data_IF_423809592047
#
_entry.id   IF_423809592047
#
_cell.length_a   1.000
_cell.length_b   1.000
_cell.length_c   1.000
_cell.angle_alpha   90.00
_cell.angle_beta   90.00
_cell.angle_gamma   90.00
#
_symmetry.space_group_name_H-M   'P 1'
#
loop_
_entity.id
_entity.type
_entity.pdbx_description
1 polymer ?
#
# COMPACT_ATOMS: atom_id res chain seq x y z
N UNK A 1 -13.00 -16.89 -75.26
CA UNK A 1 -14.62 -16.93 -75.47
C UNK A 1 -15.47 -16.97 -74.02
N UNK A 2 -15.75 -16.26 -73.08
CA UNK A 2 -16.60 -14.93 -72.87
C UNK A 2 -15.23 -14.20 -71.72
N UNK A 3 -15.38 -12.71 -72.10
CA UNK A 3 -14.83 -11.62 -71.07
C UNK A 3 -16.44 -10.95 -70.16
N UNK A 4 -16.20 -10.98 -69.47
CA UNK A 4 -17.06 -9.87 -68.40
C UNK A 4 -16.28 -9.82 -67.27
N UNK A 5 -15.53 -8.84 -66.60
CA UNK A 5 -15.66 -7.43 -66.38
C UNK A 5 -16.25 -7.26 -65.49
N UNK A 6 -16.13 -7.24 -63.76
CA UNK A 6 -16.84 -6.48 -63.09
C UNK A 6 -15.82 -6.28 -62.30
N UNK A 7 -15.27 -4.69 -62.12
CA UNK A 7 -14.44 -3.99 -61.51
C UNK A 7 -15.21 -3.87 -60.51
N UNK A 8 -15.01 -4.47 -58.76
CA UNK A 8 -15.72 -3.57 -57.44
C UNK A 8 -14.51 -3.20 -56.43
N UNK A 9 -14.16 -2.05 -56.70
CA UNK A 9 -13.37 -1.62 -55.62
C UNK A 9 -14.00 -0.94 -54.75
N UNK A 10 -13.38 -1.98 -53.17
CA UNK A 10 -14.72 -1.68 -51.96
C UNK A 10 -13.19 -1.04 -50.85
N UNK A 11 -12.72 -0.23 -50.37
CA UNK A 11 -11.84 0.26 -49.75
C UNK A 11 -12.75 0.03 -48.28
N UNK A 12 -11.89 -0.77 -47.66
CA UNK A 12 -12.68 -1.22 -46.09
C UNK A 12 -11.44 -0.76 -45.34
N UNK A 13 -12.11 0.06 -44.49
CA UNK A 13 -11.16 0.69 -43.41
C UNK A 13 -10.13 0.21 -42.31
N UNK A 14 -9.33 1.09 -42.25
CA UNK A 14 -8.09 0.24 -41.75
C UNK A 14 -8.76 0.15 -40.05
N UNK A 15 -8.19 -1.53 -39.30
CA UNK A 15 -7.76 -1.93 -37.80
C UNK A 15 -6.25 -1.47 -37.36
N UNK A 16 -6.91 -0.07 -37.06
CA UNK A 16 -5.49 0.04 -36.03
C UNK A 16 -5.44 -0.33 -34.63
N UNK A 17 -4.32 -1.40 -35.15
CA UNK A 17 -3.99 -2.54 -34.22
C UNK A 17 -3.07 -1.49 -32.81
N UNK A 18 -3.76 -0.40 -32.12
CA UNK A 18 -3.21 0.33 -31.22
C UNK A 18 -2.79 -0.67 -30.37
N UNK A 19 -1.40 -1.38 -29.80
CA UNK A 19 -0.84 -1.72 -29.10
C UNK A 19 -0.45 -1.12 -28.08
N UNK A 20 -1.69 -0.27 -27.37
CA UNK A 20 -1.40 0.72 -26.15
C UNK A 20 -0.21 -0.42 -25.13
N UNK A 21 0.68 0.42 -24.36
CA UNK A 21 1.85 -0.29 -23.40
C UNK A 21 0.81 -0.58 -22.11
N UNK A 22 -0.13 -1.31 -22.43
CA UNK A 22 -0.71 -1.93 -21.00
C UNK A 22 0.02 -2.28 -20.06
N UNK A 23 1.40 -1.53 -19.69
CA UNK A 23 2.24 -2.06 -18.41
C UNK A 23 1.51 -1.53 -17.35
N UNK A 24 0.25 -1.59 -16.99
CA UNK A 24 0.34 -1.99 -15.54
C UNK A 24 1.19 -2.70 -14.75
N UNK A 25 2.10 -2.30 -14.56
CA UNK A 25 3.04 -3.03 -13.87
C UNK A 25 3.10 -2.46 -12.75
N UNK A 26 1.93 -3.09 -11.89
CA UNK A 26 1.63 -3.37 -10.54
C UNK A 26 2.59 -4.02 -9.61
N UNK A 27 3.92 -3.55 -9.66
CA UNK A 27 4.72 -3.59 -8.70
C UNK A 27 4.94 -3.21 -7.22
N UNK A 28 3.80 -4.10 -6.59
CA UNK A 28 2.92 -4.01 -5.13
C UNK A 28 4.78 -4.11 -4.74
N UNK A 29 5.60 -3.52 -4.69
CA UNK A 29 6.96 -2.62 -3.44
C UNK A 29 6.19 -2.07 -2.61
N UNK A 30 5.76 -2.95 -1.56
CA UNK A 30 5.80 -1.61 -0.21
C UNK A 30 6.45 -0.27 -0.48
N UNK A 31 5.72 0.83 -1.15
CA UNK A 31 6.09 1.99 -0.61
C UNK A 31 6.36 2.58 0.84
N UNK A 32 7.06 3.30 1.00
CA UNK A 32 6.95 3.52 2.95
C UNK A 32 5.75 4.43 2.48
N UNK A 33 5.40 4.62 3.83
CA UNK A 33 4.20 5.24 4.57
C UNK A 33 4.53 6.39 4.86
N UNK A 34 4.30 7.61 4.09
CA UNK A 34 4.41 8.61 4.59
C UNK A 34 4.25 9.34 5.56
N UNK A 35 5.13 10.00 5.95
CA UNK A 35 4.86 10.48 7.87
C UNK A 35 3.55 11.00 7.83
N UNK A 36 3.35 11.90 7.05
CA UNK A 36 1.75 12.47 6.63
C UNK A 36 0.60 12.07 6.80
N UNK A 37 1.02 10.75 6.36
CA UNK A 37 -0.59 9.53 6.49
C UNK A 37 -0.74 9.29 7.64
N UNK A 38 0.53 8.87 8.52
CA UNK A 38 0.12 8.33 10.30
C UNK A 38 -0.67 8.98 10.96
N UNK A 39 -0.31 10.56 10.62
CA UNK A 39 -1.55 11.53 11.45
C UNK A 39 -2.59 11.37 11.62
N UNK A 40 -3.07 10.18 10.35
CA UNK A 40 -4.91 9.90 9.58
C UNK A 40 -4.74 8.40 10.71
N UNK A 41 -3.90 7.46 10.67
CA UNK A 41 -3.70 6.28 11.20
C UNK A 41 -4.18 6.65 12.94
N UNK A 42 -5.18 6.21 13.38
CA UNK A 42 -5.68 6.01 14.57
C UNK A 42 -5.90 4.69 15.12
N UNK A 43 -4.94 4.35 16.55
CA UNK A 43 -4.96 3.32 17.16
C UNK A 43 -5.83 2.35 17.28
N UNK A 44 -6.82 1.66 17.30
CA UNK A 44 -7.95 0.97 17.64
C UNK A 44 -7.72 1.26 19.17
N UNK A 45 -7.25 0.97 20.23
CA UNK A 45 -6.85 0.84 21.46
C UNK A 45 -7.05 2.11 21.97
N UNK A 46 -5.69 2.96 21.67
CA UNK A 46 -5.46 4.26 22.55
C UNK A 46 -6.88 5.56 21.86
N UNK A 47 -6.93 5.24 20.50
CA UNK A 47 -7.98 6.38 19.75
C UNK A 47 -7.30 7.36 19.23
N UNK A 48 -5.88 7.66 19.66
CA UNK A 48 -4.70 8.42 19.29
C UNK A 48 -3.64 7.62 18.27
N UNK A 49 -3.41 9.24 17.42
CA UNK A 49 -2.81 8.66 16.09
C UNK A 49 -1.82 7.59 16.55
N UNK A 50 -0.89 7.21 15.06
CA UNK A 50 0.02 6.45 15.55
C UNK A 50 1.56 7.16 15.42
N UNK A 51 2.35 6.49 15.86
CA UNK A 51 3.73 7.43 16.25
C UNK A 51 4.09 6.84 15.15
N UNK A 52 4.41 6.21 15.14
CA UNK A 52 5.84 5.93 13.30
C UNK A 52 5.37 4.43 12.92
N UNK A 53 6.22 4.77 11.69
CA UNK A 53 6.10 3.36 10.36
C UNK A 53 7.83 2.66 10.80
N UNK A 54 7.72 1.92 11.06
CA UNK A 54 8.79 0.73 11.10
C UNK A 54 8.97 0.01 9.63
N UNK A 55 10.10 0.57 8.79
CA UNK A 55 10.43 0.00 7.66
C UNK A 55 10.64 -1.45 7.93
N UNK A 56 11.73 -1.83 8.74
CA UNK A 56 12.18 -2.65 8.78
C UNK A 56 11.07 -4.68 8.98
N UNK A 57 10.23 -3.83 10.16
CA UNK A 57 9.38 -5.31 10.52
C UNK A 57 8.13 -4.86 9.46
N UNK A 58 7.71 -3.72 8.85
CA UNK A 58 6.37 -3.54 8.04
C UNK A 58 5.33 -3.38 9.38
N UNK A 59 5.68 -2.15 10.27
CA UNK A 59 4.84 -2.21 11.41
C UNK A 59 4.45 -0.74 11.68
N UNK A 60 3.24 -0.75 11.82
CA UNK A 60 2.43 0.72 12.83
C UNK A 60 3.11 0.58 14.12
N UNK A 61 3.92 1.81 14.56
CA UNK A 61 4.15 1.51 16.24
C UNK A 61 3.35 2.45 16.78
N UNK A 62 2.67 2.25 18.15
CA UNK A 62 1.96 2.64 19.19
C UNK A 62 3.24 3.12 20.38
N UNK A 63 3.89 3.89 20.65
CA UNK A 63 5.25 3.81 21.61
C UNK A 63 4.49 3.67 22.84
N UNK A 64 3.43 4.92 23.14
CA UNK A 64 2.30 4.93 24.34
C UNK A 64 2.09 4.18 24.96
N UNK A 65 1.80 2.69 24.32
CA UNK A 65 1.11 1.12 24.39
C UNK A 65 1.65 0.56 24.88
N UNK A 66 3.08 0.46 24.02
CA UNK A 66 4.06 -0.09 23.34
C UNK A 66 3.73 -1.36 22.39
N UNK A 67 2.78 -0.86 21.70
CA UNK A 67 2.68 -2.36 20.76
C UNK A 67 2.61 -1.76 19.36
N UNK A 68 2.81 -2.80 18.85
CA UNK A 68 2.64 -2.56 16.98
C UNK A 68 1.68 -3.67 16.11
N UNK A 69 1.20 -3.09 14.87
CA UNK A 69 0.08 -3.64 14.25
C UNK A 69 1.00 -4.04 12.78
N UNK A 70 0.71 -4.92 12.49
CA UNK A 70 1.71 -5.31 10.81
C UNK A 70 1.01 -4.97 10.17
N UNK A 71 1.83 -4.60 8.91
CA UNK A 71 1.07 -4.24 7.48
C UNK A 71 0.81 -5.30 6.84
N UNK A 72 -0.15 -6.24 6.31
CA UNK A 72 0.22 -7.77 5.38
C UNK A 72 -0.13 -7.18 4.19
N UNK A 73 0.62 -7.10 3.29
CA UNK A 73 -0.04 -7.10 1.95
C UNK A 73 -0.43 -5.66 1.52
N UNK A 74 0.86 -4.79 2.30
CA UNK A 74 0.39 -3.19 1.86
C UNK A 74 -0.65 -2.71 2.89
N UNK A 75 -1.95 -3.62 3.35
CA UNK A 75 -3.33 -3.05 4.45
C UNK A 75 -2.40 -3.43 5.85
N UNK A 76 -2.77 -2.63 6.58
CA UNK A 76 -2.22 -2.62 8.28
C UNK A 76 -3.62 -2.80 8.53
N UNK A 77 -2.79 -4.23 9.64
CA UNK A 77 -4.01 -4.77 10.23
C UNK A 77 -4.46 -4.38 11.29
N UNK A 78 -5.23 -3.58 11.72
CA UNK A 78 -5.49 -2.82 12.49
C UNK A 78 -6.31 -3.39 13.57
N UNK A 79 -6.71 -4.50 14.13
CA UNK A 79 -7.37 -5.25 14.92
C UNK A 79 -6.58 -5.77 16.31
N UNK A 80 -7.17 -5.55 17.62
CA UNK A 80 -6.60 -5.71 18.72
C UNK A 80 -6.28 -6.84 18.93
N UNK A 81 -6.07 -7.72 18.36
CA UNK A 81 -5.83 -9.16 18.81
C UNK A 81 -4.40 -9.24 17.53
N UNK A 82 -4.48 -8.40 16.83
CA UNK A 82 -2.90 -8.35 16.24
C UNK A 82 -1.83 -7.63 16.56
N UNK A 83 -2.08 -6.96 17.93
CA UNK A 83 -1.26 -6.10 18.44
C UNK A 83 -0.30 -6.93 18.86
N UNK A 84 0.91 -6.68 18.32
CA UNK A 84 2.51 -7.35 18.89
C UNK A 84 2.46 -6.43 19.90
N UNK A 85 3.42 -6.81 21.08
CA UNK A 85 4.41 -6.06 21.72
C UNK A 85 5.72 -5.77 21.42
N UNK A 86 6.01 -4.43 21.38
CA UNK A 86 7.18 -3.56 21.12
C UNK A 86 8.39 -3.92 22.01
N UNK A 87 9.39 -4.50 21.99
CA UNK A 87 10.92 -4.21 23.05
C UNK A 87 11.52 -3.45 22.45
N UNK A 88 10.36 -2.12 22.08
CA UNK A 88 11.17 -0.50 22.30
C UNK A 88 11.34 -0.44 23.41
N UNK A 89 12.19 0.05 24.28
CA UNK A 89 12.31 0.67 25.71
C UNK A 89 11.41 1.89 25.69
N UNK A 90 10.18 1.93 26.59
CA UNK A 90 9.23 3.38 26.89
C UNK A 90 10.31 4.45 27.61
N UNK A 91 9.66 5.64 27.13
CA UNK A 91 10.43 6.53 27.59
C UNK A 91 9.86 6.55 29.08
N UNK A 92 10.36 5.86 30.22
CA UNK A 92 9.82 6.28 31.43
C UNK A 92 10.99 5.30 32.27
N UNK A 93 11.92 6.08 32.52
CA UNK A 93 12.64 6.24 33.89
C UNK A 93 12.91 7.27 34.30
N UNK A 94 11.73 8.40 34.74
CA UNK A 94 11.56 9.41 35.23
C UNK A 94 10.93 8.48 36.66
N UNK A 95 11.39 8.01 37.40
CA UNK A 95 10.99 7.02 38.95
C UNK A 95 12.65 6.95 39.45
N UNK A 96 13.05 8.37 40.24
CA UNK A 96 13.41 8.63 41.40
C UNK A 96 13.14 7.61 42.65
N UNK A 97 13.85 6.95 43.14
CA UNK A 97 13.96 6.14 44.23
C UNK A 97 15.55 5.95 44.66
N UNK A 98 15.95 5.46 46.22
CA UNK A 98 16.43 6.75 46.93
C UNK A 98 17.91 5.99 46.87
#
# INVERSE_FOLDING_TARGET
QEQEQSSGSGSGSGSDSGSGPDSGSGSARPQPLEPSLLRFLVCPLSKRPLSRYEESTNELINEELGIAYPIIDGIPNMVPEAARRTHTKAPAEASEQP
#
